data_IF_694292867175
#
_entry.id   IF_694292867175
#
_cell.length_a   1.000
_cell.length_b   1.000
_cell.length_c   1.000
_cell.angle_alpha   90.00
_cell.angle_beta   90.00
_cell.angle_gamma   90.00
#
_symmetry.space_group_name_H-M   'P 1'
#
loop_
_entity.id
_entity.type
_entity.pdbx_description
1 polymer ?
#
# COMPACT_ATOMS: atom_id res chain seq x y z
N UNK A 1 8.60 -13.43 -100.57
CA UNK A 1 8.21 -11.80 -100.53
C UNK A 1 6.80 -11.56 -99.38
N UNK A 2 7.34 -10.80 -98.76
CA UNK A 2 6.58 -10.43 -97.30
C UNK A 2 5.68 -11.85 -96.47
N UNK A 3 6.46 -11.99 -95.45
CA UNK A 3 6.38 -10.90 -93.91
C UNK A 3 4.94 -11.64 -93.20
N UNK A 4 4.84 -12.68 -92.09
CA UNK A 4 4.68 -12.45 -90.72
C UNK A 4 3.22 -12.11 -90.21
N UNK A 5 2.89 -12.09 -89.32
CA UNK A 5 2.86 -13.34 -88.16
C UNK A 5 1.92 -13.19 -87.43
N UNK A 6 0.77 -14.56 -86.95
CA UNK A 6 0.41 -14.93 -85.68
C UNK A 6 -0.38 -14.47 -85.01
N UNK A 7 -1.53 -14.17 -84.65
CA UNK A 7 -2.62 -13.40 -84.00
C UNK A 7 -2.44 -13.91 -82.12
N UNK A 8 -3.48 -12.48 -82.16
CA UNK A 8 -4.04 -13.12 -80.78
C UNK A 8 -5.10 -12.68 -80.08
N UNK A 9 -5.98 -13.32 -79.81
CA UNK A 9 -7.20 -12.68 -79.47
C UNK A 9 -7.30 -12.10 -77.80
N UNK A 10 -7.80 -10.82 -78.18
CA UNK A 10 -7.99 -9.81 -76.30
C UNK A 10 -9.60 -10.49 -76.16
N UNK A 11 -9.80 -10.86 -75.06
CA UNK A 11 -10.58 -10.94 -74.25
C UNK A 11 -10.61 -10.08 -72.98
N UNK A 12 -11.21 -9.06 -72.41
CA UNK A 12 -11.54 -8.16 -71.71
C UNK A 12 -11.85 -8.52 -70.21
N UNK A 13 -10.34 -9.04 -69.09
CA UNK A 13 -11.10 -9.60 -67.89
C UNK A 13 -11.27 -8.31 -66.52
N UNK A 14 -12.45 -7.89 -66.23
CA UNK A 14 -13.14 -7.21 -65.22
C UNK A 14 -12.28 -7.15 -64.37
N UNK A 15 -11.39 -6.70 -63.39
CA UNK A 15 -10.63 -7.15 -62.43
C UNK A 15 -11.94 -6.20 -61.26
N UNK A 16 -12.19 -6.93 -60.09
CA UNK A 16 -12.87 -6.29 -58.92
C UNK A 16 -11.83 -6.19 -58.32
N UNK A 17 -11.50 -5.12 -57.73
CA UNK A 17 -10.52 -4.72 -56.65
C UNK A 17 -11.68 -5.30 -55.43
N UNK A 18 -11.66 -5.73 -54.82
CA UNK A 18 -12.05 -5.95 -53.63
C UNK A 18 -11.19 -5.73 -52.58
N UNK A 19 -11.34 -4.29 -52.26
CA UNK A 19 -10.26 -3.82 -51.22
C UNK A 19 -11.39 -4.44 -49.83
N UNK A 20 -10.12 -5.38 -49.14
CA UNK A 20 -10.29 -6.13 -47.78
C UNK A 20 -10.30 -5.00 -46.71
N UNK A 21 -10.95 -4.59 -46.39
CA UNK A 21 -9.92 -3.67 -45.06
C UNK A 21 -10.61 -4.09 -44.22
N UNK A 22 -8.91 -5.13 -43.58
CA UNK A 22 -8.69 -5.65 -42.54
C UNK A 22 -9.19 -4.67 -41.31
N UNK A 23 -9.99 -4.85 -40.57
CA UNK A 23 -10.61 -4.56 -39.35
C UNK A 23 -9.44 -4.95 -38.02
N UNK A 24 -8.38 -4.49 -37.68
CA UNK A 24 -7.84 -4.86 -36.57
C UNK A 24 -8.20 -4.47 -35.85
N UNK A 25 -9.65 -5.21 -35.42
CA UNK A 25 -10.20 -5.13 -33.75
C UNK A 25 -8.85 -5.00 -33.08
N UNK A 26 -8.82 -4.12 -32.50
CA UNK A 26 -7.78 -3.59 -31.19
C UNK A 26 -8.42 -4.00 -29.93
N UNK A 27 -8.36 -5.26 -29.36
CA UNK A 27 -8.63 -5.82 -28.64
C UNK A 27 -8.33 -5.26 -27.03
N UNK A 28 -8.93 -4.29 -26.67
CA UNK A 28 -9.44 -3.47 -25.67
C UNK A 28 -9.71 -4.55 -24.65
N UNK A 29 -8.50 -4.79 -23.86
CA UNK A 29 -8.98 -6.04 -22.35
C UNK A 29 -9.30 -5.28 -21.42
N UNK A 30 -10.86 -5.00 -21.91
CA UNK A 30 -11.71 -5.02 -20.49
C UNK A 30 -12.24 -6.51 -20.01
N UNK A 31 -11.19 -6.35 -19.30
CA UNK A 31 -11.26 -7.39 -18.04
C UNK A 31 -12.83 -7.28 -17.55
N UNK A 32 -13.83 -8.24 -18.22
CA UNK A 32 -14.96 -8.58 -17.95
C UNK A 32 -14.93 -9.18 -16.60
N UNK A 33 -14.97 -8.09 -15.93
CA UNK A 33 -15.59 -8.78 -14.42
C UNK A 33 -17.10 -9.05 -14.30
N UNK A 34 -17.29 -10.22 -14.78
CA UNK A 34 -18.38 -10.53 -14.17
C UNK A 34 -19.36 -8.98 -12.69
N UNK A 35 -20.57 -8.67 -13.40
CA UNK A 35 -21.09 -7.84 -12.77
C UNK A 35 -21.46 -8.29 -10.91
N UNK A 36 -20.69 -9.06 -10.18
CA UNK A 36 -20.40 -10.17 -9.15
C UNK A 36 -21.12 -8.54 -8.14
N UNK A 37 -21.76 -8.35 -7.70
CA UNK A 37 -22.69 -7.38 -6.50
C UNK A 37 -21.75 -7.89 -5.62
N UNK A 38 -20.90 -7.14 -4.76
CA UNK A 38 -20.33 -7.48 -3.68
C UNK A 38 -20.27 -6.45 -2.50
N UNK A 39 -20.68 -5.28 -2.61
CA UNK A 39 -21.02 -4.30 -1.51
C UNK A 39 -22.31 -3.86 -2.48
N UNK A 40 -23.78 -4.06 -1.59
CA UNK A 40 -24.87 -3.26 -2.71
C UNK A 40 -25.26 -2.26 -1.22
N UNK A 41 -25.26 -2.77 -0.02
CA UNK A 41 -25.54 -1.44 0.92
C UNK A 41 -24.50 -0.60 1.43
N UNK A 42 -22.99 -0.75 0.72
CA UNK A 42 -22.22 0.56 0.58
C UNK A 42 -21.87 1.52 -0.45
N UNK A 43 -21.93 2.76 -0.04
CA UNK A 43 -21.81 3.75 -0.78
C UNK A 43 -20.76 3.67 -1.72
N UNK A 44 -19.13 3.03 -1.15
CA UNK A 44 -18.40 3.29 -1.94
C UNK A 44 -17.44 1.90 -1.35
N UNK A 45 -17.07 1.11 -1.94
CA UNK A 45 -15.79 -0.17 -1.36
C UNK A 45 -14.80 -0.37 -2.83
N UNK A 46 -14.08 -1.05 -2.00
CA UNK A 46 -13.15 -1.57 -2.78
C UNK A 46 -12.18 -2.97 -2.02
N UNK A 47 -11.70 -4.02 -2.87
CA UNK A 47 -11.22 -4.67 -2.57
C UNK A 47 -9.99 -5.11 -3.24
N UNK A 48 -8.76 -5.09 -2.63
CA UNK A 48 -7.30 -5.50 -3.19
C UNK A 48 -6.97 -6.09 -2.82
N UNK A 49 -5.68 -7.26 -3.80
CA UNK A 49 -4.71 -7.50 -3.14
C UNK A 49 -3.65 -7.16 -2.93
N UNK A 50 -2.78 -7.45 -2.01
CA UNK A 50 -1.97 -5.91 -1.05
C UNK A 50 -0.89 -6.02 -1.51
N UNK A 51 -0.37 -7.49 -2.01
CA UNK A 51 1.37 -7.14 -2.46
C UNK A 51 1.67 -6.59 -4.30
N UNK A 52 0.56 -6.91 -4.74
CA UNK A 52 0.84 -6.66 -6.39
C UNK A 52 -0.39 -4.86 -6.69
N UNK A 53 -0.92 -5.44 -5.51
CA UNK A 53 -1.71 -3.95 -5.45
C UNK A 53 -3.14 -3.72 -6.60
N UNK A 54 -3.61 -5.33 -7.10
CA UNK A 54 -4.59 -5.62 -8.04
C UNK A 54 -5.80 -5.09 -7.57
N UNK A 55 -6.59 -4.20 -8.09
CA UNK A 55 -8.26 -4.23 -7.43
C UNK A 55 -8.96 -5.60 -8.21
N UNK A 56 -9.29 -6.19 -7.19
CA UNK A 56 -10.22 -6.96 -7.64
C UNK A 56 -11.90 -6.97 -7.77
N UNK A 57 -12.11 -5.93 -6.96
CA UNK A 57 -13.71 -5.19 -7.21
C UNK A 57 -13.79 -4.00 -6.10
N UNK A 58 -14.45 -3.14 -7.57
CA UNK A 58 -14.41 -1.88 -6.91
C UNK A 58 -15.90 -1.04 -6.89
N UNK A 59 -16.17 -0.50 -6.35
CA UNK A 59 -17.74 0.61 -6.41
C UNK A 59 -17.83 2.36 -5.89
N UNK A 60 -17.48 2.81 -6.71
CA UNK A 60 -17.02 4.59 -6.47
C UNK A 60 -16.14 4.68 -5.55
N UNK A 61 -15.15 3.80 -5.62
CA UNK A 61 -13.73 3.89 -5.39
C UNK A 61 -12.82 4.92 -5.07
N UNK A 62 -13.41 6.07 -5.61
CA UNK A 62 -12.89 7.45 -5.90
C UNK A 62 -13.57 8.77 -5.49
N UNK A 63 -14.84 8.05 -5.06
CA UNK A 63 -15.58 8.81 -4.27
C UNK A 63 -15.17 9.41 -3.00
N UNK A 64 -15.01 11.00 -2.90
CA UNK A 64 -15.20 11.82 -1.41
C UNK A 64 -16.34 11.50 -0.48
N UNK A 65 -15.91 10.93 0.61
CA UNK A 65 -16.64 10.44 1.64
C UNK A 65 -15.86 10.83 2.99
N UNK A 66 -15.98 11.22 4.37
CA UNK A 66 -15.93 11.80 5.27
C UNK A 66 -15.29 10.64 5.69
N UNK A 67 -14.46 9.84 6.48
CA UNK A 67 -13.40 8.85 7.03
C UNK A 67 -13.67 8.22 8.22
N UNK A 68 -14.26 9.37 9.01
CA UNK A 68 -14.24 9.18 10.62
C UNK A 68 -13.16 8.13 11.29
N UNK A 69 -13.22 7.75 11.76
CA UNK A 69 -12.19 7.50 12.84
C UNK A 69 -10.78 6.38 11.46
N UNK A 70 -11.79 5.50 10.09
CA UNK A 70 -10.11 5.77 9.55
C UNK A 70 -9.29 6.86 9.16
N UNK A 71 -9.52 7.58 9.01
CA UNK A 71 -8.46 8.78 9.77
C UNK A 71 -7.28 8.25 10.63
N UNK A 72 -7.23 7.11 11.39
CA UNK A 72 -6.29 7.18 12.52
C UNK A 72 -5.55 5.93 11.40
N UNK A 73 -5.89 5.35 10.66
CA UNK A 73 -4.94 4.75 9.82
C UNK A 73 -3.56 5.38 9.21
N UNK A 74 -3.82 7.20 8.55
CA UNK A 74 -2.75 7.56 8.84
C UNK A 74 -2.08 8.18 10.41
N UNK A 75 -2.57 8.07 10.73
CA UNK A 75 -1.92 8.29 12.31
C UNK A 75 -0.87 7.18 12.89
N UNK A 76 -1.63 5.95 12.38
CA UNK A 76 -0.59 4.80 12.92
C UNK A 76 0.66 4.85 12.10
N UNK A 77 0.40 5.25 10.70
CA UNK A 77 1.03 5.12 9.46
C UNK A 77 2.45 6.12 9.98
N UNK A 78 2.15 7.53 10.44
CA UNK A 78 3.25 8.16 10.44
C UNK A 78 3.95 7.74 12.06
N UNK A 79 3.05 7.32 13.27
CA UNK A 79 3.54 6.85 14.27
C UNK A 79 4.64 5.64 13.70
N UNK A 80 4.25 4.65 12.53
CA UNK A 80 4.94 3.44 12.37
C UNK A 80 6.12 4.05 11.75
N UNK A 81 6.21 4.92 10.64
CA UNK A 81 7.21 5.65 10.09
C UNK A 81 8.59 6.34 11.18
N UNK A 82 7.84 6.95 12.36
CA UNK A 82 9.20 7.43 13.21
C UNK A 82 9.27 6.63 14.03
N UNK A 83 8.80 5.16 14.54
CA UNK A 83 9.23 4.23 15.09
C UNK A 83 10.39 3.07 14.05
N UNK A 84 10.14 3.37 12.92
CA UNK A 84 11.06 2.99 11.85
C UNK A 84 12.25 3.28 11.52
N UNK A 85 12.19 4.97 11.08
CA UNK A 85 13.16 5.61 11.26
C UNK A 85 14.34 5.92 12.63
N UNK A 86 14.16 5.61 13.46
CA UNK A 86 14.75 5.79 14.89
C UNK A 86 14.55 7.29 15.54
N UNK A 87 13.60 7.73 15.08
CA UNK A 87 13.32 8.98 16.07
C UNK A 87 11.98 8.62 17.22
N UNK A 88 11.29 7.83 17.09
CA UNK A 88 10.64 7.39 18.25
C UNK A 88 10.69 5.98 18.65
N UNK A 89 10.59 5.65 19.78
CA UNK A 89 10.56 4.33 20.30
C UNK A 89 9.37 3.79 21.30
N UNK A 90 8.63 2.67 21.02
CA UNK A 90 7.69 1.48 21.63
C UNK A 90 8.00 1.88 23.25
N UNK A 91 9.12 2.32 23.84
CA UNK A 91 9.08 2.08 24.91
C UNK A 91 8.92 3.98 25.87
N UNK A 92 9.15 4.54 24.37
CA UNK A 92 9.40 5.85 24.86
C UNK A 92 7.93 6.37 25.37
N UNK A 93 8.33 7.55 26.90
CA UNK A 93 6.62 8.35 27.31
C UNK A 93 6.17 9.19 26.85
N UNK A 94 4.89 9.55 26.22
CA UNK A 94 4.52 10.70 26.10
C UNK A 94 3.68 11.02 27.27
N UNK A 95 3.92 12.49 27.39
CA UNK A 95 2.92 13.19 28.06
C UNK A 95 1.82 13.51 27.78
N UNK A 96 0.71 13.74 28.57
CA UNK A 96 -0.17 13.75 27.52
C UNK A 96 -0.82 15.71 27.91
N UNK A 97 -1.05 16.20 26.98
CA UNK A 97 -1.37 17.61 26.92
C UNK A 97 -2.87 17.99 27.21
N UNK A 98 -3.57 19.09 27.92
CA UNK A 98 -4.64 19.49 28.20
C UNK A 98 -5.57 19.04 26.83
N UNK A 99 -4.78 19.82 26.36
CA UNK A 99 -6.04 19.76 24.78
C UNK A 99 -5.89 18.16 24.54
N UNK A 100 -4.91 17.33 23.93
CA UNK A 100 -5.08 15.69 23.99
C UNK A 100 -6.40 15.35 24.99
N UNK A 101 -6.43 15.78 26.37
CA UNK A 101 -6.89 15.10 27.07
C UNK A 101 -8.30 15.35 27.11
N UNK A 102 -8.91 16.96 26.38
CA UNK A 102 -10.02 17.52 26.30
C UNK A 102 -10.76 17.02 24.95
N UNK A 103 -10.28 16.22 24.16
CA UNK A 103 -10.77 15.21 23.13
C UNK A 103 -12.47 14.92 23.67
N UNK A 104 -13.38 15.03 22.40
CA UNK A 104 -14.17 14.02 22.91
C UNK A 104 -14.29 12.72 22.39
N UNK A 105 -15.38 11.99 21.81
CA UNK A 105 -15.33 10.82 20.96
C UNK A 105 -15.26 9.56 21.75
N UNK A 106 -14.50 8.69 21.18
CA UNK A 106 -13.93 7.05 21.79
C UNK A 106 -12.44 7.71 21.98
N UNK A 107 -11.94 7.46 23.25
CA UNK A 107 -10.90 8.05 24.16
C UNK A 107 -10.49 6.57 25.08
N UNK A 108 -9.69 6.69 25.68
CA UNK A 108 -9.08 6.16 26.75
C UNK A 108 -9.09 6.62 28.04
N UNK A 109 -9.34 7.90 28.06
CA UNK A 109 -9.71 8.68 29.41
C UNK A 109 -8.35 9.21 29.64
N UNK A 110 -7.53 10.05 28.65
CA UNK A 110 -5.74 10.44 29.53
C UNK A 110 -6.19 11.97 30.27
N UNK A 111 -5.47 11.81 31.34
CA UNK A 111 -5.28 13.33 32.06
C UNK A 111 -3.97 13.80 32.07
N UNK A 112 -4.71 15.31 31.92
CA UNK A 112 -3.65 16.24 31.42
C UNK A 112 -2.42 16.14 32.10
N UNK A 113 -0.89 15.67 31.75
CA UNK A 113 0.20 15.34 32.61
C UNK A 113 0.44 13.90 32.60
N UNK A 114 -0.41 12.86 32.27
CA UNK A 114 -0.57 11.79 32.31
C UNK A 114 0.57 11.16 31.10
N UNK A 115 1.56 10.20 32.02
CA UNK A 115 2.31 9.91 31.02
C UNK A 115 1.95 8.21 30.28
N UNK A 116 2.15 7.81 29.07
CA UNK A 116 1.66 6.63 28.80
C UNK A 116 2.76 6.09 27.60
N UNK A 117 3.62 5.09 27.49
CA UNK A 117 3.64 4.75 26.77
C UNK A 117 3.47 4.31 25.30
N UNK A 118 4.77 4.37 24.17
CA UNK A 118 4.21 4.42 22.65
C UNK A 118 3.45 3.40 22.73
N UNK A 119 3.87 2.22 23.32
CA UNK A 119 2.87 1.10 22.99
C UNK A 119 1.53 0.91 23.34
N UNK A 120 1.33 1.42 24.84
CA UNK A 120 0.54 1.88 25.33
C UNK A 120 -0.67 2.46 24.51
N UNK A 121 -0.32 3.85 23.84
CA UNK A 121 -0.87 4.90 23.04
C UNK A 121 -1.23 3.96 21.66
N UNK A 122 -0.31 3.31 21.33
CA UNK A 122 -0.40 2.54 20.30
C UNK A 122 -2.04 1.59 20.35
N UNK A 123 -2.14 0.83 21.21
CA UNK A 123 -2.91 0.13 21.40
C UNK A 123 -4.30 0.54 21.82
N UNK A 124 -4.33 1.59 22.39
CA UNK A 124 -5.46 2.78 22.63
C UNK A 124 -6.09 3.59 21.07
N UNK A 125 -5.10 3.72 19.88
CA UNK A 125 -5.31 4.06 18.91
C UNK A 125 -5.85 3.25 18.15
N UNK A 126 -5.86 1.88 17.72
CA UNK A 126 -5.80 0.45 17.37
C UNK A 126 -7.01 -0.26 18.04
N UNK A 127 -7.30 -0.12 18.92
CA UNK A 127 -8.37 -0.80 19.64
C UNK A 127 -9.14 -0.13 20.02
N UNK A 128 -9.17 0.95 21.00
CA UNK A 128 -9.88 1.53 21.63
C UNK A 128 -10.63 3.05 20.32
N UNK A 129 -10.04 2.96 19.25
CA UNK A 129 -9.79 4.23 18.39
C UNK A 129 -9.76 5.52 19.38
N UNK A 130 -8.76 5.62 20.47
CA UNK A 130 -8.80 6.89 21.23
C UNK A 130 -8.07 8.18 20.65
N UNK A 131 -8.87 9.36 20.59
CA UNK A 131 -9.21 10.21 19.94
C UNK A 131 -8.02 11.23 20.96
N UNK A 132 -7.51 11.78 22.16
CA UNK A 132 -6.84 11.78 22.99
C UNK A 132 -5.33 10.96 22.66
N UNK A 133 -5.53 9.68 22.63
CA UNK A 133 -4.37 9.20 22.34
C UNK A 133 -3.90 9.14 21.14
N UNK A 134 -4.74 9.46 20.16
CA UNK A 134 -4.48 10.05 18.06
C UNK A 134 -3.68 11.51 18.50
N UNK A 135 -3.90 12.95 19.57
CA UNK A 135 -3.96 13.53 19.52
C UNK A 135 -2.38 13.54 20.33
N UNK A 136 -2.24 12.93 21.47
CA UNK A 136 -0.97 13.08 22.46
C UNK A 136 0.11 12.65 21.32
N UNK A 137 0.04 11.66 20.81
CA UNK A 137 1.19 11.09 19.43
C UNK A 137 1.41 12.22 18.45
N UNK A 138 0.19 13.01 17.93
CA UNK A 138 0.21 13.47 16.99
C UNK A 138 1.19 15.08 17.36
N UNK A 139 1.09 15.67 18.92
CA UNK A 139 1.44 16.64 19.47
C UNK A 139 3.41 16.02 19.66
N UNK A 140 3.63 14.74 20.09
CA UNK A 140 5.03 14.20 20.28
C UNK A 140 5.54 14.66 19.01
N UNK A 141 5.25 13.78 17.75
CA UNK A 141 5.32 13.41 17.12
C UNK A 141 6.00 15.05 16.22
N UNK A 142 5.01 15.47 15.93
CA UNK A 142 4.90 17.43 14.98
C UNK A 142 4.90 17.83 15.73
N UNK A 143 4.39 18.41 17.49
CA UNK A 143 4.55 19.62 18.18
C UNK A 143 3.33 20.33 18.22
N UNK A 144 2.95 19.24 17.34
CA UNK A 144 1.35 20.29 17.29
C UNK A 144 0.61 19.53 16.66
N UNK A 145 -0.78 18.96 17.00
CA UNK A 145 -1.83 18.71 16.30
C UNK A 145 -1.64 19.03 14.41
N UNK A 146 -1.38 20.75 14.81
CA UNK A 146 -1.77 21.26 13.18
C UNK A 146 -0.33 20.28 12.57
N UNK A 147 0.57 20.97 12.69
CA UNK A 147 2.28 20.21 12.04
C UNK A 147 1.89 19.31 11.62
N UNK A 148 0.93 18.44 12.93
CA UNK A 148 0.97 16.73 12.50
C UNK A 148 -0.01 16.69 10.94
N UNK A 149 -1.17 17.69 11.23
CA UNK A 149 -2.31 17.68 9.71
C UNK A 149 -1.27 17.51 8.73
N UNK A 150 -0.16 18.63 8.39
CA UNK A 150 0.61 19.09 7.58
C UNK A 150 1.41 17.88 6.98
N UNK A 151 2.18 16.86 8.00
CA UNK A 151 2.66 16.05 7.84
C UNK A 151 1.44 14.54 7.23
N UNK A 152 0.47 14.45 7.60
CA UNK A 152 -0.80 13.99 7.30
C UNK A 152 -1.15 14.07 5.61
N UNK A 153 -1.48 15.08 5.63
CA UNK A 153 -1.40 15.61 3.82
C UNK A 153 -0.51 15.64 2.77
N UNK A 154 0.92 15.84 3.28
CA UNK A 154 2.54 15.49 2.77
C UNK A 154 2.71 13.65 2.64
N UNK A 155 2.25 13.44 3.57
CA UNK A 155 2.42 11.90 3.67
C UNK A 155 1.13 11.39 2.06
N UNK A 156 -0.09 11.80 2.18
CA UNK A 156 -0.85 11.02 1.19
C UNK A 156 -0.72 12.07 -0.16
N UNK A 157 -0.08 13.37 -0.56
CA UNK A 157 0.49 13.39 -1.46
C UNK A 157 1.86 12.68 -1.80
N UNK A 158 2.65 12.22 -0.99
CA UNK A 158 3.95 11.10 -1.62
C UNK A 158 3.30 10.03 -2.16
N UNK A 159 1.84 9.33 -1.58
CA UNK A 159 1.87 8.47 -1.77
C UNK A 159 0.20 8.33 -2.91
N UNK A 160 0.33 9.48 -3.52
CA UNK A 160 -0.62 9.83 -4.44
C UNK A 160 -2.14 10.01 -4.28
N UNK A 161 -2.16 10.24 -2.90
CA UNK A 161 -3.60 10.00 -2.67
C UNK A 161 -4.85 11.22 -3.19
N UNK A 162 -5.18 11.06 -4.15
CA UNK A 162 -5.59 11.91 -4.95
C UNK A 162 -7.38 12.87 -4.50
N UNK A 163 -8.17 12.04 -3.63
CA UNK A 163 -9.07 11.89 -2.95
C UNK A 163 -9.21 12.06 -1.37
N UNK A 164 -7.88 13.05 -1.20
CA UNK A 164 -7.66 12.47 0.40
C UNK A 164 -7.15 13.97 0.87
N UNK A 165 -7.77 14.68 1.91
CA UNK A 165 -7.78 15.55 3.05
C UNK A 165 -7.93 15.71 4.34
N UNK A 166 -6.78 15.75 4.57
CA UNK A 166 -7.07 15.15 6.07
C UNK A 166 -7.22 17.27 7.07
N UNK A 167 -7.82 17.00 8.23
CA UNK A 167 -8.45 18.29 9.46
C UNK A 167 -7.52 18.26 10.65
N UNK A 168 -7.77 17.26 11.11
CA UNK A 168 -7.64 16.37 11.83
C UNK A 168 -6.86 14.87 12.38
N UNK A 169 -5.98 14.43 13.61
CA UNK A 169 -5.15 13.20 13.71
C UNK A 169 -6.77 12.19 14.00
N UNK A 170 -7.40 12.53 14.35
CA UNK A 170 -8.54 11.37 14.88
C UNK A 170 -9.59 11.39 13.78
N UNK A 171 -10.08 11.83 13.05
CA UNK A 171 -11.29 11.89 12.03
C UNK A 171 -12.67 12.54 12.66
N UNK A 172 -12.78 13.04 13.53
CA UNK A 172 -13.90 13.82 14.00
C UNK A 172 -14.37 14.69 12.53
N UNK A 173 -15.47 15.14 12.58
CA UNK A 173 -15.92 15.95 11.63
C UNK A 173 -15.63 17.02 11.40
N UNK A 174 -14.88 17.87 9.98
CA UNK A 174 -14.62 19.14 10.10
C UNK A 174 -14.76 19.05 8.30
N UNK A 175 -15.02 20.55 7.98
CA UNK A 175 -14.98 21.35 6.57
C UNK A 175 -13.71 20.60 5.77
N UNK A 176 -14.17 20.28 5.12
CA UNK A 176 -12.63 19.52 3.85
C UNK A 176 -12.19 17.98 4.07
N UNK A 177 -12.93 17.48 5.38
CA UNK A 177 -11.93 16.65 5.93
C UNK A 177 -12.66 15.12 5.27
N UNK A 178 -11.84 14.56 4.14
CA UNK A 178 -12.31 13.41 3.69
C UNK A 178 -11.23 12.96 2.78
N UNK A 179 -11.97 11.46 2.45
CA UNK A 179 -11.20 10.96 1.86
C UNK A 179 -11.74 9.31 0.88
N UNK A 180 -10.85 8.80 0.02
CA UNK A 180 -12.01 7.63 -0.73
C UNK A 180 -11.62 6.29 -0.34
N UNK A 181 -12.31 5.19 -0.63
CA UNK A 181 -12.17 3.65 -0.55
C UNK A 181 -10.91 3.67 -1.11
N UNK A 182 -10.73 3.51 -2.13
CA UNK A 182 -8.93 3.65 -3.01
C UNK A 182 -7.94 4.29 -2.51
N UNK A 183 -8.82 5.28 -1.24
CA UNK A 183 -7.27 6.04 -0.96
C UNK A 183 -6.80 5.32 0.51
N UNK A 184 -7.88 4.95 1.14
CA UNK A 184 -7.96 4.43 2.17
C UNK A 184 -7.16 2.48 2.37
N UNK A 185 -7.17 1.95 1.07
CA UNK A 185 -7.08 1.23 1.09
C UNK A 185 -5.51 0.81 0.24
N UNK A 186 -4.84 1.55 -0.25
CA UNK A 186 -3.42 2.67 -0.51
C UNK A 186 -2.72 2.88 1.04
N UNK A 187 -3.50 3.28 1.71
CA UNK A 187 -2.79 3.88 2.72
C UNK A 187 -2.87 2.93 3.98
N UNK A 188 -4.03 1.65 3.71
CA UNK A 188 -3.59 0.68 4.37
C UNK A 188 -2.69 -0.45 3.86
N UNK A 189 -1.96 -0.37 2.16
CA UNK A 189 -1.35 -0.91 2.30
C UNK A 189 -0.08 -0.29 2.44
N UNK A 190 0.08 0.68 2.69
CA UNK A 190 1.67 1.18 3.15
C UNK A 190 1.93 0.90 4.47
N UNK A 191 0.56 1.11 5.36
CA UNK A 191 0.66 0.92 6.83
C UNK A 191 1.24 -0.67 7.31
N UNK A 192 0.77 -1.84 6.29
CA UNK A 192 0.87 -2.62 6.32
C UNK A 192 2.39 -3.29 6.07
N UNK A 193 3.53 -2.27 5.04
CA UNK A 193 4.85 -2.65 5.18
C UNK A 193 5.32 -3.16 6.47
N UNK A 194 4.74 -2.29 7.86
CA UNK A 194 5.21 -2.34 9.25
C UNK A 194 4.46 -3.68 10.05
N UNK A 195 4.99 -4.88 9.79
CA UNK A 195 4.28 -6.31 10.09
C UNK A 195 3.76 -5.86 11.49
N UNK A 196 4.78 -5.38 12.57
CA UNK A 196 4.12 -5.19 14.04
C UNK A 196 2.80 -4.40 13.43
N UNK A 197 2.04 -3.62 12.96
CA UNK A 197 1.15 -3.34 13.68
C UNK A 197 -0.15 -4.19 13.58
N UNK A 198 -0.17 -5.56 13.07
CA UNK A 198 -1.16 -6.11 13.27
C UNK A 198 -0.75 -6.90 14.35
N UNK A 199 0.11 -6.74 15.30
CA UNK A 199 -0.11 -7.26 16.88
C UNK A 199 -1.22 -6.37 17.60
N UNK A 200 -1.14 -5.03 16.98
CA UNK A 200 -2.72 -4.01 17.60
C UNK A 200 -3.87 -4.36 16.88
N UNK A 201 -4.01 -3.82 15.66
CA UNK A 201 -4.86 -3.90 14.74
C UNK A 201 -5.55 -5.47 15.25
N UNK A 202 -4.88 -6.58 14.84
CA UNK A 202 -5.49 -7.92 14.96
C UNK A 202 -5.34 -8.47 16.76
N UNK A 203 -5.67 -7.50 17.40
CA UNK A 203 -6.28 -8.04 19.15
C UNK A 203 -7.84 -7.82 19.15
N UNK A 204 -8.33 -8.47 19.42
CA UNK A 204 -9.46 -8.44 19.52
C UNK A 204 -9.92 -7.29 21.06
N UNK A 205 -9.25 -7.35 21.99
CA UNK A 205 -9.11 -6.91 23.11
C UNK A 205 -7.63 -6.78 23.56
N UNK A 206 -7.66 -5.75 24.76
CA UNK A 206 -6.34 -5.51 25.58
C UNK A 206 -6.79 -4.92 26.73
N UNK A 207 -5.57 -4.67 27.50
CA UNK A 207 -5.94 -3.58 28.87
C UNK A 207 -4.64 -2.48 28.65
N UNK A 208 -5.33 -1.17 29.26
CA UNK A 208 -4.57 -0.50 29.45
C UNK A 208 -4.34 0.01 31.17
N UNK A 209 -2.92 0.17 31.93
CA UNK A 209 -2.58 0.73 32.82
C UNK A 209 -3.29 -0.29 33.88
N UNK A 210 -2.83 -1.85 33.09
CA UNK A 210 -3.75 -3.02 34.58
C UNK A 210 -3.18 -3.06 35.65
N UNK A 211 -2.49 -2.78 36.14
CA UNK A 211 -1.59 -2.96 37.48
C UNK A 211 -1.85 -1.67 38.41
N UNK A 212 -2.70 -0.61 38.13
CA UNK A 212 -3.55 0.55 38.56
C UNK A 212 -4.96 0.11 39.28
N UNK A 213 -5.50 1.03 39.69
CA UNK A 213 -7.50 1.37 40.04
C UNK A 213 -7.79 1.58 39.10
N UNK A 214 -6.89 2.36 38.02
CA UNK A 214 -7.56 3.27 36.52
C UNK A 214 -7.59 1.97 35.59
N UNK A 215 -7.61 0.62 35.88
CA UNK A 215 -7.37 -0.18 34.40
C UNK A 215 -8.59 -0.06 33.52
N UNK A 216 -8.03 0.23 32.28
CA UNK A 216 -9.27 0.33 30.99
C UNK A 216 -9.20 -0.38 30.12
N UNK A 217 -10.14 -1.55 29.87
CA UNK A 217 -10.44 -2.43 29.08
C UNK A 217 -10.53 -1.74 27.60
N UNK A 218 -9.29 -1.94 27.12
CA UNK A 218 -9.88 -2.17 25.08
C UNK A 218 -10.72 -3.32 24.65
N UNK A 219 -11.27 -2.97 23.95
CA UNK A 219 -11.99 -3.44 23.01
C UNK A 219 -12.12 -3.34 21.59
N UNK A 220 -11.87 -4.16 20.37
CA UNK A 220 -11.61 -3.59 19.38
C UNK A 220 -13.09 -3.04 18.48
N UNK A 221 -13.16 -2.10 17.96
CA UNK A 221 -14.30 -1.78 17.17
C UNK A 221 -14.53 -2.79 15.79
N UNK A 222 -13.14 -3.14 15.09
CA UNK A 222 -13.63 -4.14 14.21
C UNK A 222 -13.74 -5.46 14.71
N UNK A 223 -14.98 -6.13 15.18
CA UNK A 223 -15.53 -7.68 15.20
C UNK A 223 -15.01 -8.59 14.36
N UNK A 224 -14.82 -7.94 13.27
CA UNK A 224 -14.27 -8.99 12.14
C UNK A 224 -12.88 -9.90 12.79
N UNK A 225 -11.91 -9.53 13.32
CA UNK A 225 -10.87 -10.29 14.06
C UNK A 225 -10.90 -10.97 14.69
N UNK A 226 -12.18 -11.38 15.39
CA UNK A 226 -12.66 -12.78 16.48
C UNK A 226 -13.67 -13.34 15.43
N UNK A 227 -13.99 -13.53 14.72
CA UNK A 227 -14.89 -14.02 13.54
C UNK A 227 -15.21 -14.07 12.44
N UNK A 228 -13.84 -13.63 11.63
CA UNK A 228 -13.56 -14.02 10.47
C UNK A 228 -11.94 -14.88 10.75
N UNK A 229 -11.76 -16.17 10.42
CA UNK A 229 -10.13 -16.30 10.03
C UNK A 229 -9.52 -15.80 9.58
N UNK A 230 -7.71 -15.55 9.89
CA UNK A 230 -7.21 -14.81 8.91
C UNK A 230 -7.84 -12.75 9.08
N UNK A 231 -8.56 -12.14 9.63
CA UNK A 231 -8.48 -10.85 9.73
C UNK A 231 -7.38 -10.66 10.81
N UNK A 232 -6.93 -9.64 10.77
CA UNK A 232 -5.98 -9.06 11.63
C UNK A 232 -5.66 -7.49 11.65
N UNK A 233 -6.79 -7.04 11.38
CA UNK A 233 -7.11 -5.06 11.05
C UNK A 233 -8.11 -4.87 10.47
N UNK A 234 -8.41 -3.61 9.82
CA UNK A 234 -7.38 -2.78 10.35
C UNK A 234 -7.88 -1.51 10.91
N UNK A 235 -8.98 -0.86 10.46
CA UNK A 235 -9.56 0.55 11.43
C UNK A 235 -10.93 0.71 11.04
N UNK A 236 -12.26 0.39 11.49
CA UNK A 236 -13.57 1.24 11.93
C UNK A 236 -13.49 2.74 11.65
N UNK A 237 -14.46 3.47 10.68
CA UNK A 237 -14.68 4.48 11.03
C UNK A 237 -16.55 4.82 11.59
N UNK A 238 -16.66 5.53 12.64
CA UNK A 238 -18.75 5.95 12.14
C UNK A 238 -18.49 7.41 12.62
N UNK A 239 -19.40 8.09 12.11
CA UNK A 239 -20.76 9.27 12.38
C UNK A 239 -21.43 9.13 11.75
N UNK A 240 -22.50 10.25 12.01
CA UNK A 240 -23.80 10.18 11.75
C UNK A 240 -23.51 10.13 9.89
N UNK A 241 -22.24 11.34 10.07
CA UNK A 241 -22.43 11.78 8.48
C UNK A 241 -21.68 10.61 7.46
N UNK A 242 -20.71 10.01 8.06
CA UNK A 242 -20.11 8.60 7.48
C UNK A 242 -20.47 7.44 7.50
N UNK A 243 -22.46 7.26 8.44
CA UNK A 243 -22.18 6.15 8.52
C UNK A 243 -20.90 4.99 8.64
N UNK A 244 -21.77 3.57 8.80
CA UNK A 244 -20.69 2.53 9.12
C UNK A 244 -19.43 2.46 8.32
N UNK A 245 -18.83 2.48 8.50
CA UNK A 245 -16.74 2.28 7.37
C UNK A 245 -16.38 1.16 8.13
N UNK A 246 -15.42 0.24 7.09
CA UNK A 246 -14.64 -0.08 8.02
C UNK A 246 -13.03 -0.21 6.46
N UNK A 247 -11.79 -0.12 7.08
CA UNK A 247 -10.88 -1.02 6.22
C UNK A 247 -10.35 -2.10 6.77
N UNK A 248 -10.52 -3.17 6.23
CA UNK A 248 -10.56 -4.38 6.61
C UNK A 248 -8.95 -5.46 6.32
N UNK A 249 -8.56 -6.02 6.81
CA UNK A 249 -7.19 -6.87 5.97
C UNK A 249 -7.66 -8.35 6.16
N UNK A 250 -7.07 -9.20 5.45
CA UNK A 250 -7.17 -10.65 6.16
C UNK A 250 -5.94 -11.01 5.40
N UNK A 251 -5.24 -12.41 5.90
CA UNK A 251 -4.45 -12.88 5.51
C UNK A 251 -4.68 -14.82 5.37
N UNK A 252 -4.87 -15.17 4.28
CA UNK A 252 -4.81 -16.59 4.43
C UNK A 252 -3.71 -17.67 3.83
N UNK A 253 -3.30 -17.96 4.23
CA UNK A 253 -1.66 -18.90 3.47
C UNK A 253 -0.53 -17.98 2.53
N UNK A 254 -0.26 -17.56 1.52
CA UNK A 254 0.43 -16.79 1.02
C UNK A 254 -0.01 -14.75 0.31
N UNK A 255 -1.34 -15.38 0.51
CA UNK A 255 -2.39 -14.04 -0.02
C UNK A 255 -3.12 -13.17 1.16
N UNK A 256 -2.28 -11.66 1.13
CA UNK A 256 -2.86 -10.86 1.98
C UNK A 256 -3.86 -10.06 0.72
N UNK A 257 -5.18 -9.89 1.28
CA UNK A 257 -5.92 -8.84 0.68
C UNK A 257 -6.76 -7.84 1.75
N UNK A 258 -6.90 -6.21 1.43
CA UNK A 258 -7.36 -5.16 1.79
C UNK A 258 -8.46 -5.21 1.12
N UNK A 259 -9.90 -5.08 2.03
CA UNK A 259 -10.88 -4.79 1.76
C UNK A 259 -11.82 -3.32 2.37
N UNK A 260 -12.34 -2.41 1.95
CA UNK A 260 -12.40 -1.12 2.49
C UNK A 260 -14.22 -1.11 2.05
N UNK A 261 -15.01 -0.97 3.20
CA UNK A 261 -16.38 -0.52 2.80
C UNK A 261 -16.26 1.33 3.75
N UNK A 262 -17.52 2.06 2.79
CA UNK A 262 -17.62 3.01 2.87
C UNK A 262 -19.24 3.36 2.94
N UNK A 263 -20.06 3.97 4.40
CA UNK A 263 -21.24 4.39 4.26
C UNK A 263 -22.32 3.47 4.20
N UNK A 264 -21.72 2.02 5.06
CA UNK A 264 -22.88 1.37 5.51
C UNK A 264 -23.95 1.68 5.93
N UNK A 265 -25.57 1.10 5.76
CA UNK A 265 -26.36 1.51 7.05
C UNK A 265 -26.61 0.99 8.63
N UNK A 266 -25.58 -0.43 8.99
CA UNK A 266 -25.99 -0.35 10.23
C UNK A 266 -23.89 -1.14 10.25
N UNK A 267 -23.68 -1.75 11.43
CA UNK A 267 -22.32 -2.09 11.87
C UNK A 267 -22.48 -4.27 10.71
N UNK A 268 -23.55 -4.44 11.23
CA UNK A 268 -24.16 -5.89 10.44
C UNK A 268 -23.88 -5.81 9.03
N UNK A 269 -24.82 -5.26 8.16
CA UNK A 269 -24.38 -5.05 6.71
C UNK A 269 -23.18 -4.14 6.06
N UNK A 270 -22.24 -3.67 7.10
CA UNK A 270 -20.83 -2.96 7.16
C UNK A 270 -19.76 -4.48 7.00
N UNK A 271 -20.34 -5.26 7.98
CA UNK A 271 -19.43 -6.44 8.26
C UNK A 271 -19.83 -7.65 7.25
N UNK A 272 -21.04 -7.70 7.11
CA UNK A 272 -21.73 -8.89 5.60
C UNK A 272 -20.90 -8.59 4.71
N UNK A 273 -20.66 -6.91 4.30
CA UNK A 273 -20.20 -6.58 2.41
C UNK A 273 -18.63 -7.35 2.82
N UNK A 274 -17.85 -6.55 3.82
CA UNK A 274 -16.49 -7.17 4.00
C UNK A 274 -16.57 -8.27 4.26
N UNK A 275 -16.62 -9.17 4.66
CA UNK A 275 -16.56 -11.09 4.49
C UNK A 275 -16.76 -11.33 3.15
N UNK A 276 -18.08 -10.85 2.82
CA UNK A 276 -18.28 -11.08 1.20
C UNK A 276 -17.17 -11.05 0.11
N UNK A 277 -16.72 -9.81 0.39
CA UNK A 277 -15.50 -9.06 -0.58
C UNK A 277 -14.24 -10.13 0.11
N UNK A 278 -13.90 -10.07 1.82
CA UNK A 278 -12.78 -11.47 1.61
C UNK A 278 -12.79 -12.63 0.97
N UNK A 279 -14.40 -13.31 0.98
CA UNK A 279 -14.11 -14.71 1.18
C UNK A 279 -14.31 -15.34 -0.78
N UNK A 280 -15.66 -13.89 -1.72
CA UNK A 280 -15.37 -13.99 -2.86
C UNK A 280 -13.42 -13.44 -3.03
N UNK A 281 -12.69 -12.72 -2.76
CA UNK A 281 -11.26 -12.71 -2.85
C UNK A 281 -10.48 -14.12 -2.85
N UNK A 282 -10.66 -15.04 -1.61
CA UNK A 282 -10.00 -15.71 -1.15
C UNK A 282 -10.22 -17.26 -2.44
N UNK A 283 -11.71 -17.50 -2.23
CA UNK A 283 -12.68 -18.23 -3.36
C UNK A 283 -11.60 -18.17 -4.65
N UNK A 284 -11.64 -16.99 -5.33
CA UNK A 284 -11.14 -16.84 -6.77
C UNK A 284 -9.85 -17.06 -7.21
N UNK A 285 -9.17 -16.58 -6.15
CA UNK A 285 -7.66 -16.26 -6.21
C UNK A 285 -6.82 -16.67 -5.62
N UNK A 286 -5.52 -17.12 -5.73
CA UNK A 286 -4.19 -17.17 -4.98
C UNK A 286 -2.76 -16.41 -5.23
N UNK A 287 -2.18 -16.02 -4.42
CA UNK A 287 -1.11 -15.29 -5.11
C UNK A 287 0.42 -16.21 -4.42
N UNK A 288 1.30 -16.36 -5.51
CA UNK A 288 2.35 -16.86 -5.87
C UNK A 288 3.46 -16.08 -5.16
N UNK A 289 4.30 -16.08 -3.78
CA UNK A 289 5.12 -15.58 -3.53
C UNK A 289 6.25 -15.65 -4.55
N UNK A 290 7.19 -14.92 -5.02
CA UNK A 290 8.07 -15.05 -5.88
C UNK A 290 9.71 -14.57 -5.49
N UNK A 291 9.37 -13.48 -4.53
CA UNK A 291 10.72 -12.91 -3.80
C UNK A 291 10.66 -12.05 -2.43
N UNK A 292 11.40 -12.47 -1.58
CA UNK A 292 10.79 -11.97 -0.21
C UNK A 292 11.39 -10.57 -0.79
N UNK A 293 11.35 -9.47 0.58
CA UNK A 293 11.48 -8.65 0.62
C UNK A 293 12.97 -8.00 0.91
N UNK A 294 14.16 -7.34 0.47
CA UNK A 294 15.40 -7.45 0.52
C UNK A 294 16.07 -8.03 0.00
N UNK A 295 15.60 -9.00 -0.78
CA UNK A 295 16.39 -10.02 -1.25
C UNK A 295 17.43 -9.31 -2.41
N UNK A 296 18.70 -9.73 -2.16
CA UNK A 296 19.75 -9.57 -3.28
C UNK A 296 19.15 -9.89 -4.72
N UNK A 297 19.26 -9.33 -5.79
CA UNK A 297 18.90 -9.78 -7.25
C UNK A 297 20.17 -9.78 -8.23
N UNK A 298 20.87 -8.48 -7.42
CA UNK A 298 21.87 -8.18 -8.63
C UNK A 298 22.66 -7.03 -8.13
N UNK A 299 23.78 -6.77 -8.77
CA UNK A 299 24.82 -5.76 -8.18
C UNK A 299 24.69 -4.64 -9.41
N UNK A 300 25.03 -2.87 -8.97
CA UNK A 300 25.20 -2.21 -9.52
C UNK A 300 26.55 -1.34 -9.32
N UNK A 301 27.22 -1.30 -10.69
CA UNK A 301 28.50 -0.48 -10.40
C UNK A 301 28.19 1.03 -10.04
N UNK A 302 28.91 1.23 -9.37
CA UNK A 302 28.91 2.65 -8.79
C UNK A 302 30.18 3.83 -9.03
N UNK A 303 29.61 4.43 -9.89
CA UNK A 303 31.37 5.54 -10.18
C UNK A 303 31.46 6.78 -8.84
N UNK A 304 32.48 7.00 -8.94
CA UNK A 304 33.05 7.92 -7.56
C UNK A 304 32.58 7.56 -6.32
N UNK A 305 32.34 6.32 -6.14
CA UNK A 305 31.64 5.89 -4.89
C UNK A 305 32.99 5.39 -4.12
N UNK A 306 32.74 5.39 -2.58
CA UNK A 306 33.66 4.39 -1.51
C UNK A 306 33.84 3.46 -1.94
N UNK A 307 32.92 2.47 -1.99
CA UNK A 307 32.53 1.33 -2.97
C UNK A 307 32.40 1.72 -4.26
N UNK A 308 32.89 0.50 -5.29
CA UNK A 308 32.76 0.58 -7.24
C UNK A 308 31.32 -0.06 -6.89
N UNK A 309 30.52 -0.72 -6.23
CA UNK A 309 29.09 -1.43 -6.45
C UNK A 309 28.54 -1.41 -4.77
N UNK A 310 27.31 -1.69 -5.54
CA UNK A 310 26.28 -1.88 -4.54
C UNK A 310 25.43 -2.95 -4.69
N UNK A 311 24.53 -3.51 -3.76
CA UNK A 311 24.01 -4.39 -3.88
C UNK A 311 22.35 -3.94 -4.17
N UNK A 312 21.82 -4.83 -5.30
CA UNK A 312 20.58 -4.32 -5.58
C UNK A 312 19.18 -5.13 -4.88
N UNK A 313 18.74 -4.98 -4.18
CA UNK A 313 17.40 -5.86 -3.65
C UNK A 313 16.18 -5.59 -4.11
N UNK A 314 15.29 -5.93 -3.63
CA UNK A 314 13.37 -6.13 -3.78
C UNK A 314 13.14 -4.69 -2.99
N UNK A 315 12.45 -3.59 -3.34
CA UNK A 315 11.89 -3.01 -1.76
C UNK A 315 10.83 -3.93 -1.25
N UNK A 316 10.32 -4.38 -1.68
CA UNK A 316 8.92 -4.97 -1.65
C UNK A 316 8.57 -6.36 -1.90
N UNK A 317 8.19 -7.18 -1.08
CA UNK A 317 7.75 -8.59 -1.48
C UNK A 317 7.32 -8.49 -2.97
N UNK A 318 7.55 -9.60 -3.81
CA UNK A 318 7.31 -9.82 -4.84
C UNK A 318 6.29 -10.52 -5.07
N UNK A 319 5.01 -11.15 -5.55
CA UNK A 319 4.33 -11.48 -5.73
C UNK A 319 3.11 -11.72 -6.80
N UNK A 320 2.87 -12.78 -7.53
CA UNK A 320 1.98 -12.96 -8.41
C UNK A 320 0.66 -13.54 -8.40
N UNK A 321 -0.70 -12.60 -8.66
CA UNK A 321 -1.67 -13.12 -8.25
C UNK A 321 -2.16 -13.38 -9.45
N UNK A 322 -2.89 -15.39 -9.79
CA UNK A 322 -3.24 -15.85 -10.53
C UNK A 322 -5.29 -15.66 -10.20
N UNK A 323 -5.85 -16.49 -10.84
CA UNK A 323 -6.62 -16.89 -10.31
C UNK A 323 -6.79 -18.22 -10.32
N UNK A 324 -7.50 -19.30 -9.17
CA UNK A 324 -6.88 -20.50 -9.18
C UNK A 324 -7.42 -21.03 -9.84
N UNK A 325 -6.79 -22.53 -10.45
CA UNK A 325 -6.82 -23.03 -11.77
C UNK A 325 -6.41 -22.85 -12.75
N UNK A 326 -5.12 -21.17 -12.86
CA UNK A 326 -4.48 -20.97 -13.77
C UNK A 326 -2.70 -21.26 -13.24
N UNK A 327 -2.30 -22.06 -14.38
CA UNK A 327 -0.69 -22.25 -13.91
C UNK A 327 -0.04 -20.83 -14.09
N UNK A 328 1.38 -21.37 -13.53
CA UNK A 328 2.44 -20.15 -13.42
C UNK A 328 3.65 -20.70 -13.65
N UNK A 329 3.34 -21.77 -15.12
CA UNK A 329 4.67 -22.11 -15.17
C UNK A 329 5.35 -21.06 -16.89
N UNK A 330 6.34 -20.73 -16.88
CA UNK A 330 7.28 -19.97 -17.98
C UNK A 330 7.33 -18.84 -17.50
N UNK A 331 7.45 -18.73 -16.41
CA UNK A 331 7.92 -17.21 -15.97
C UNK A 331 9.20 -16.64 -16.27
N UNK A 332 9.59 -15.77 -17.03
CA UNK A 332 11.02 -15.41 -17.08
C UNK A 332 11.15 -13.85 -16.73
N UNK A 333 12.29 -13.83 -16.54
CA UNK A 333 13.12 -12.94 -15.55
C UNK A 333 13.76 -11.90 -16.00
N UNK A 334 13.46 -10.55 -16.17
CA UNK A 334 14.14 -9.68 -17.31
C UNK A 334 14.65 -8.80 -16.08
N UNK A 335 15.68 -8.21 -15.65
CA UNK A 335 16.46 -7.37 -14.78
C UNK A 335 16.93 -5.86 -15.47
N UNK A 336 16.40 -4.87 -15.37
CA UNK A 336 16.85 -3.73 -15.47
C UNK A 336 17.54 -2.47 -14.48
N UNK A 337 18.99 -2.62 -15.15
CA UNK A 337 19.71 -1.34 -13.77
C UNK A 337 20.03 -0.28 -14.47
N UNK A 338 20.12 0.39 -13.99
CA UNK A 338 20.24 1.69 -14.37
C UNK A 338 21.93 1.83 -14.48
N UNK A 339 22.48 2.48 -15.99
CA UNK A 339 23.49 2.79 -16.30
C UNK A 339 24.11 4.32 -15.23
N UNK A 340 25.45 4.25 -15.41
CA UNK A 340 26.30 5.62 -15.30
C UNK A 340 25.68 5.56 -13.93
N UNK A 341 25.50 4.85 -12.69
CA UNK A 341 25.08 5.38 -10.73
C UNK A 341 26.06 5.78 -10.71
N UNK A 342 25.31 7.01 -9.92
CA UNK A 342 27.29 7.78 -9.24
C UNK A 342 26.57 8.28 -7.94
N UNK A 343 27.68 8.45 -6.97
CA UNK A 343 27.95 8.53 -5.70
C UNK A 343 27.33 10.20 -5.44
N UNK A 344 26.90 10.54 -4.51
CA UNK A 344 26.30 9.52 -3.26
C UNK A 344 25.23 8.77 -3.51
N UNK A 345 25.01 7.66 -2.88
CA UNK A 345 23.95 6.73 -3.28
C UNK A 345 23.48 6.64 -1.74
N UNK A 346 21.85 6.63 -1.89
CA UNK A 346 21.28 6.18 -0.68
C UNK A 346 20.78 5.06 -0.22
N UNK A 347 20.51 4.31 0.84
CA UNK A 347 19.88 3.27 1.10
C UNK A 347 18.37 3.51 0.69
N UNK A 348 17.48 2.51 -0.29
CA UNK A 348 16.41 2.85 -0.79
C UNK A 348 16.25 3.42 -1.76
N UNK A 349 17.04 4.15 -2.72
CA UNK A 349 17.54 4.74 -3.83
C UNK A 349 17.44 4.02 -4.99
N UNK A 350 15.86 3.96 -6.27
CA UNK A 350 16.08 2.98 -7.37
C UNK A 350 17.54 3.05 -7.44
N UNK A 351 17.93 1.83 -8.40
CA UNK A 351 18.64 1.62 -9.09
C UNK A 351 18.00 0.37 -10.22
N UNK A 352 17.28 0.02 -10.10
CA UNK A 352 16.87 -0.77 -11.37
C UNK A 352 15.37 -0.98 -11.35
N UNK A 353 15.00 -1.92 -12.06
CA UNK A 353 13.12 -2.80 -12.27
C UNK A 353 13.34 -4.16 -12.36
N UNK A 354 12.97 -4.54 -11.67
CA UNK A 354 12.75 -6.21 -11.78
C UNK A 354 11.53 -6.02 -12.70
N UNK A 355 11.20 -6.79 -14.06
CA UNK A 355 10.00 -7.04 -15.10
C UNK A 355 9.94 -8.47 -15.07
N UNK A 356 8.64 -9.04 -14.86
CA UNK A 356 8.54 -10.60 -14.36
C UNK A 356 7.44 -10.69 -15.70
N UNK A 357 7.81 -11.67 -17.10
CA UNK A 357 7.36 -12.09 -17.68
C UNK A 357 6.60 -13.43 -17.70
N UNK A 358 5.47 -13.35 -18.76
CA UNK A 358 4.67 -14.74 -18.86
C UNK A 358 4.48 -14.74 -20.40
N UNK A 359 4.64 -15.71 -21.03
CA UNK A 359 4.03 -16.13 -22.56
C UNK A 359 4.53 -14.59 -23.18
N UNK A 360 5.22 -13.64 -22.89
CA UNK A 360 5.90 -12.83 -23.56
C UNK A 360 5.42 -11.08 -22.93
N UNK A 361 4.47 -11.54 -22.49
CA UNK A 361 3.44 -10.48 -21.70
C UNK A 361 4.52 -9.55 -20.31
N UNK A 362 4.38 -8.93 -20.05
CA UNK A 362 5.11 -8.39 -18.71
C UNK A 362 3.52 -8.65 -17.71
N UNK A 363 3.88 -9.07 -16.51
CA UNK A 363 2.72 -9.31 -15.48
C UNK A 363 2.89 -8.31 -14.24
N UNK A 364 4.13 -8.35 -14.31
CA UNK A 364 4.52 -7.54 -13.10
C UNK A 364 5.98 -6.72 -13.38
N UNK A 365 6.22 -5.37 -13.05
CA UNK A 365 7.07 -4.57 -12.72
C UNK A 365 7.15 -3.95 -11.20
N UNK A 366 8.52 -4.22 -10.78
CA UNK A 366 8.70 -3.85 -9.16
C UNK A 366 10.11 -3.21 -9.29
N UNK A 367 10.21 -2.20 -8.72
CA UNK A 367 11.69 -1.14 -8.87
C UNK A 367 12.64 -2.01 -7.66
N UNK A 368 13.78 -2.10 -8.17
CA UNK A 368 14.77 -2.54 -7.31
C UNK A 368 15.67 -1.58 -6.66
N UNK A 369 16.38 -1.91 -5.53
CA UNK A 369 16.62 -0.58 -4.86
C UNK A 369 17.94 -0.48 -4.31
N UNK A 370 18.95 0.30 -3.94
CA UNK A 370 19.84 0.28 -3.21
C UNK A 370 20.03 -0.29 -2.13
N UNK A 371 20.40 -1.19 -1.13
CA UNK A 371 20.43 -1.69 0.13
C UNK A 371 21.21 -1.16 1.21
N UNK A 372 22.02 -0.41 0.77
CA UNK A 372 22.86 0.18 1.67
C UNK A 372 23.51 1.81 0.72
N UNK A 373 24.14 2.65 1.88
CA UNK A 373 24.24 4.00 1.38
C UNK A 373 25.73 3.54 0.92
N UNK A 374 25.97 4.63 0.32
CA UNK A 374 27.46 4.21 -0.67
C UNK A 374 27.92 6.15 -0.87
N UNK A 375 28.38 6.47 0.19
CA UNK A 375 29.70 7.87 -0.03
C UNK A 375 30.19 7.63 -1.06
N UNK A 376 30.57 9.68 -1.25
CA UNK A 376 31.44 9.61 -2.43
C UNK A 376 32.75 9.46 -2.11
N UNK A 377 33.47 8.89 -2.87
CA UNK A 377 34.71 8.55 -2.82
C UNK A 377 35.77 9.91 -2.57
N UNK A 378 36.66 9.78 -1.57
CA UNK A 378 37.30 10.66 -0.63
C UNK A 378 38.71 11.09 -1.89
N UNK A 379 39.18 12.07 -1.96
CA UNK A 379 40.59 12.58 -2.58
C UNK A 379 41.47 11.16 -3.10
N UNK A 380 41.64 10.47 -1.25
CA UNK A 380 42.54 9.36 -1.11
C UNK A 380 42.38 8.22 -1.83
N UNK A 381 40.60 7.94 -1.92
CA UNK A 381 39.98 6.40 -1.94
C UNK A 381 39.86 6.50 -3.58
N UNK A 382 40.67 7.76 -4.43
CA UNK A 382 40.29 7.69 -6.14
C UNK A 382 42.14 7.54 -6.56
N UNK A 383 42.76 8.12 -5.30
CA UNK A 383 44.32 7.87 -5.53
C UNK A 383 44.94 6.68 -5.65
N UNK A 384 44.20 5.97 -4.10
CA UNK A 384 44.99 4.44 -3.99
C UNK A 384 44.22 3.65 -5.08
N UNK A 385 43.17 4.05 -5.86
CA UNK A 385 42.30 3.19 -6.91
C UNK A 385 43.57 3.35 -8.30
N UNK A 386 43.53 4.44 -8.59
CA UNK A 386 44.54 4.54 -9.72
C UNK A 386 45.96 3.88 -9.60
N UNK A 387 46.57 4.25 -8.22
CA UNK A 387 47.71 4.07 -7.89
C UNK A 387 47.58 2.23 -7.83
N UNK A 388 46.62 1.59 -6.93
CA UNK A 388 46.17 -0.39 -7.36
C UNK A 388 46.65 -0.79 -8.63
N UNK A 389 45.59 -0.09 -9.71
CA UNK A 389 45.78 -0.31 -11.11
C UNK A 389 47.21 -0.54 -11.51
N UNK A 390 48.82 0.38 -11.11
CA UNK A 390 49.68 0.10 -11.57
C UNK A 390 50.43 -0.78 -10.89
N UNK A 391 49.77 -1.16 -9.99
CA UNK A 391 50.56 -2.13 -8.97
C UNK A 391 50.07 -3.51 -9.19
N UNK A 392 48.78 -3.65 -9.96
CA UNK A 392 48.42 -5.54 -10.47
C UNK A 392 49.03 -5.25 -12.36
N UNK A 393 49.33 -4.79 -12.74
CA UNK A 393 50.06 -4.63 -13.91
C UNK A 393 51.39 -4.99 -13.71
#
# INVERSE_FOLDING_TARGET
MKRLFIGFMMFTFLFMFTISTGVQAEEKTKTNVQNVELADEARSAILIERDTGTVLYEKNAHEKLPPASMTKIMTMLLIMEAIDKGELTLKEKVRTSEYAASMGGSQIFLEPGEEMTVDELLKGIAIGSGNDASVAMAERIAGSEASFVAMMNNKAKELGLKNTSFKNATGLPAEGHYSSAYDMAIMAKELLKYDQITKYTGKYEDYLRENTDKKFWLVNTNRLVKFYPGVDGVKTGFTHEAKYCLTATAKKDNMRVIAVVFGAPTPKERNAQITKMLDYAFSQYKTHPIYERNLVISKAKVSKGKWNEVDIVTSEPISILTKKGTSIKDIEKVIKVKENIKAPIKKGDQLGTLVLKQNGKVVLESPLVAKENVAAASWWDLFKRTFGWFVKS
#
